data_IF_648539664467
#
_entry.id   IF_648539664467
#
_cell.length_a   1.000
_cell.length_b   1.000
_cell.length_c   1.000
_cell.angle_alpha   90.00
_cell.angle_beta   90.00
_cell.angle_gamma   90.00
#
_symmetry.space_group_name_H-M   'P 1'
#
loop_
_entity.id
_entity.type
_entity.pdbx_description
1 polymer ?
#
# COMPACT_ATOMS: atom_id res chain seq x y z
N UNK A 1 -10.37 -7.91 -48.27
CA UNK A 1 -10.78 -8.64 -49.37
C UNK A 1 -11.96 -8.13 -49.62
N UNK A 2 -12.55 -8.18 -50.71
CA UNK A 2 -13.21 -7.60 -51.38
C UNK A 2 -14.94 -8.23 -50.32
N UNK A 3 -15.84 -7.60 -49.67
CA UNK A 3 -17.17 -7.95 -49.68
C UNK A 3 -17.99 -7.85 -50.51
N UNK A 4 -18.29 -9.09 -51.67
CA UNK A 4 -19.46 -8.66 -52.28
C UNK A 4 -20.86 -8.41 -51.68
N UNK A 5 -21.72 -8.19 -52.64
CA UNK A 5 -22.96 -7.34 -52.92
C UNK A 5 -24.27 -8.37 -52.04
N UNK A 6 -24.79 -6.80 -51.26
CA UNK A 6 -25.93 -7.08 -51.66
C UNK A 6 -26.69 -8.11 -51.41
N UNK A 7 -26.83 -8.62 -49.85
CA UNK A 7 -28.17 -8.84 -49.34
C UNK A 7 -28.11 -7.83 -48.05
N UNK A 8 -29.27 -6.43 -48.88
CA UNK A 8 -29.68 -5.46 -48.48
C UNK A 8 -30.48 -6.09 -46.78
N UNK A 9 -29.70 -6.56 -45.52
CA UNK A 9 -30.63 -6.53 -45.13
C UNK A 9 -32.03 -5.71 -44.51
N UNK A 10 -32.90 -6.21 -44.18
CA UNK A 10 -34.32 -6.14 -43.82
C UNK A 10 -34.88 -4.40 -42.89
N UNK A 11 -34.24 -3.79 -43.75
CA UNK A 11 -34.13 -2.21 -43.40
C UNK A 11 -36.34 -2.11 -42.78
N UNK A 12 -35.99 -1.33 -41.56
CA UNK A 12 -37.11 -0.79 -40.89
C UNK A 12 -38.34 -1.66 -40.10
N UNK A 13 -38.38 -1.06 -38.59
CA UNK A 13 -39.46 -0.72 -38.22
C UNK A 13 -39.43 1.13 -38.05
N UNK A 14 -40.06 1.86 -38.08
CA UNK A 14 -40.30 3.15 -38.33
C UNK A 14 -40.16 3.75 -37.50
N UNK A 15 -39.59 3.50 -36.46
CA UNK A 15 -39.80 4.84 -35.54
C UNK A 15 -38.77 5.73 -34.81
N UNK A 16 -37.54 5.79 -36.12
CA UNK A 16 -36.17 6.90 -35.85
C UNK A 16 -36.03 7.26 -37.08
N UNK A 17 -36.79 7.94 -37.87
CA UNK A 17 -35.76 8.83 -39.05
C UNK A 17 -35.65 10.21 -38.72
N UNK A 18 -34.70 10.75 -39.05
CA UNK A 18 -34.14 11.83 -38.51
C UNK A 18 -34.86 12.89 -39.36
N UNK A 19 -35.61 14.04 -38.67
CA UNK A 19 -36.85 15.31 -38.59
C UNK A 19 -36.38 15.80 -40.30
N UNK A 20 -35.20 15.69 -40.42
CA UNK A 20 -34.57 16.66 -41.79
C UNK A 20 -35.00 15.56 -43.26
N UNK A 21 -35.38 14.21 -43.05
CA UNK A 21 -35.36 13.22 -43.75
C UNK A 21 -36.40 12.95 -44.36
N UNK A 22 -37.52 13.19 -43.07
CA UNK A 22 -39.47 13.12 -43.17
C UNK A 22 -40.09 13.53 -44.44
N UNK A 23 -39.66 14.64 -45.49
CA UNK A 23 -40.17 14.79 -46.42
C UNK A 23 -39.49 13.94 -47.80
N UNK A 24 -39.26 12.66 -47.33
CA UNK A 24 -38.23 11.68 -48.29
C UNK A 24 -39.11 10.33 -48.46
N UNK A 25 -39.82 10.01 -49.40
CA UNK A 25 -40.29 8.57 -49.19
C UNK A 25 -38.79 7.62 -48.97
N UNK A 26 -39.74 5.89 -48.66
CA UNK A 26 -38.59 5.07 -48.19
C UNK A 26 -37.68 5.09 -50.02
N UNK A 27 -37.99 4.73 -51.15
CA UNK A 27 -37.36 4.63 -52.17
C UNK A 27 -36.45 5.99 -52.54
N UNK A 28 -36.78 6.83 -52.23
CA UNK A 28 -35.64 8.29 -52.39
C UNK A 28 -34.41 7.87 -51.43
N UNK A 29 -34.94 7.59 -49.82
CA UNK A 29 -34.02 7.26 -48.80
C UNK A 29 -32.93 6.30 -49.34
N UNK A 30 -33.18 5.13 -50.07
CA UNK A 30 -32.80 3.97 -50.72
C UNK A 30 -31.55 4.87 -51.55
N UNK A 31 -31.90 5.55 -52.23
CA UNK A 31 -31.26 5.99 -53.63
C UNK A 31 -30.40 7.21 -53.13
N UNK A 32 -31.07 8.17 -52.28
CA UNK A 32 -29.93 8.53 -51.43
C UNK A 32 -28.76 8.21 -50.95
N UNK A 33 -28.89 7.01 -50.01
CA UNK A 33 -28.04 6.17 -49.37
C UNK A 33 -27.40 5.46 -50.62
N UNK A 34 -28.20 4.86 -51.90
CA UNK A 34 -26.81 4.00 -52.40
C UNK A 34 -25.69 4.68 -53.04
N UNK A 35 -26.40 6.02 -54.02
CA UNK A 35 -25.50 7.59 -54.23
C UNK A 35 -24.70 8.05 -53.38
N UNK A 36 -25.23 8.33 -52.12
CA UNK A 36 -24.00 8.52 -51.35
C UNK A 36 -23.23 7.35 -51.06
N UNK A 37 -22.77 6.04 -50.65
CA UNK A 37 -21.84 5.18 -50.47
C UNK A 37 -21.15 4.94 -52.37
N UNK A 38 -21.74 5.05 -53.21
CA UNK A 38 -21.34 5.22 -54.61
C UNK A 38 -20.44 6.54 -55.36
N UNK A 39 -20.16 6.89 -54.09
CA UNK A 39 -18.98 8.29 -53.77
C UNK A 39 -19.51 9.59 -54.82
N UNK A 40 -20.72 9.32 -55.09
CA UNK A 40 -21.29 11.47 -55.65
C UNK A 40 -20.94 12.25 -54.65
N UNK A 41 -20.77 13.48 -55.44
CA UNK A 41 -20.44 14.69 -54.02
C UNK A 41 -21.77 15.26 -53.44
N UNK A 42 -21.42 14.80 -52.02
CA UNK A 42 -22.42 15.42 -50.98
C UNK A 42 -23.22 16.42 -51.29
N UNK A 43 -22.59 17.97 -51.59
CA UNK A 43 -23.64 19.10 -51.87
C UNK A 43 -24.40 18.86 -52.98
N UNK A 44 -23.73 17.94 -53.96
CA UNK A 44 -24.87 17.89 -55.00
C UNK A 44 -25.86 16.90 -54.15
N UNK A 45 -26.14 16.25 -53.88
CA UNK A 45 -27.19 15.37 -52.87
C UNK A 45 -27.74 15.90 -51.50
N UNK A 46 -27.17 17.11 -51.47
CA UNK A 46 -28.14 17.83 -50.41
C UNK A 46 -28.95 18.74 -50.72
N UNK A 47 -28.90 19.25 -52.30
CA UNK A 47 -29.33 20.22 -52.47
C UNK A 47 -30.48 19.56 -53.35
N UNK A 48 -30.10 18.41 -54.21
CA UNK A 48 -31.26 17.62 -55.09
C UNK A 48 -32.27 17.00 -54.22
N UNK A 49 -31.87 16.20 -52.80
CA UNK A 49 -32.78 15.91 -51.95
C UNK A 49 -33.82 17.20 -51.11
N UNK A 50 -32.97 18.42 -51.27
CA UNK A 50 -33.85 19.36 -50.63
C UNK A 50 -33.03 19.14 -49.04
N UNK A 51 -31.83 18.87 -48.39
CA UNK A 51 -31.74 18.35 -47.25
C UNK A 51 -30.91 19.31 -46.64
N UNK A 52 -31.44 19.87 -45.43
CA UNK A 52 -30.55 20.97 -44.52
C UNK A 52 -29.83 20.60 -43.84
N UNK A 53 -28.39 19.90 -44.00
CA UNK A 53 -27.14 19.56 -43.30
C UNK A 53 -25.76 19.84 -43.97
N UNK A 54 -24.82 19.93 -42.79
CA UNK A 54 -23.80 20.01 -43.13
C UNK A 54 -23.16 18.55 -44.41
N UNK A 55 -22.43 18.91 -45.06
CA UNK A 55 -21.99 17.97 -45.87
C UNK A 55 -21.65 16.43 -44.63
N UNK A 56 -20.45 17.02 -44.21
CA UNK A 56 -19.93 15.94 -43.01
C UNK A 56 -20.85 15.49 -41.92
N UNK A 57 -22.17 15.60 -42.02
CA UNK A 57 -23.41 15.30 -41.14
C UNK A 57 -24.38 14.46 -42.07
N UNK A 58 -24.81 14.04 -43.05
CA UNK A 58 -25.27 13.27 -44.70
C UNK A 58 -25.49 12.00 -43.80
N UNK A 59 -24.18 11.60 -43.44
CA UNK A 59 -24.30 10.24 -43.36
C UNK A 59 -24.89 9.79 -41.74
N UNK A 60 -24.86 10.71 -40.57
CA UNK A 60 -25.92 10.69 -39.01
C UNK A 60 -27.19 10.76 -39.20
N UNK A 61 -27.84 11.14 -40.22
CA UNK A 61 -29.38 10.85 -40.89
C UNK A 61 -29.72 9.67 -41.31
N UNK A 62 -28.85 9.22 -41.61
CA UNK A 62 -29.29 7.90 -42.38
C UNK A 62 -29.96 6.78 -41.56
N UNK A 63 -30.84 6.23 -41.41
CA UNK A 63 -31.68 4.96 -40.81
C UNK A 63 -30.23 3.75 -40.50
N UNK A 64 -30.71 3.15 -38.90
CA UNK A 64 -29.43 2.63 -38.77
C UNK A 64 -30.30 1.17 -39.28
N UNK A 65 -28.92 0.05 -39.64
CA UNK A 65 -29.07 -0.82 -40.11
C UNK A 65 -29.80 -2.06 -38.86
N UNK A 66 -30.57 -2.74 -39.23
CA UNK A 66 -31.18 -3.90 -38.04
C UNK A 66 -30.05 -5.06 -38.35
N UNK A 67 -29.83 -5.91 -37.31
CA UNK A 67 -28.94 -6.53 -37.14
C UNK A 67 -29.74 -7.47 -36.82
N UNK A 68 -28.91 -8.87 -37.05
CA UNK A 68 -29.46 -10.42 -36.71
C UNK A 68 -29.66 -10.86 -35.27
N UNK A 69 -29.08 -10.29 -34.32
CA UNK A 69 -28.75 -9.96 -32.77
C UNK A 69 -29.29 -9.67 -32.08
N UNK A 70 -30.14 -10.17 -31.04
CA UNK A 70 -30.76 -9.68 -30.37
C UNK A 70 -29.69 -9.24 -29.01
N UNK A 71 -30.48 -7.80 -28.01
CA UNK A 71 -29.93 -7.07 -26.79
C UNK A 71 -29.96 -8.54 -25.95
N UNK A 72 -28.94 -8.81 -25.06
CA UNK A 72 -29.03 -10.05 -24.08
C UNK A 72 -30.47 -9.23 -23.08
N UNK A 73 -30.43 -7.89 -22.72
CA UNK A 73 -31.30 -7.35 -21.99
C UNK A 73 -32.86 -7.17 -22.39
N UNK A 74 -32.97 -6.72 -23.39
CA UNK A 74 -34.44 -5.93 -24.12
C UNK A 74 -34.63 -6.65 -24.94
N UNK A 75 -34.19 -7.93 -25.06
CA UNK A 75 -34.38 -8.90 -26.17
C UNK A 75 -35.43 -8.37 -27.59
N UNK A 76 -34.80 -6.90 -27.94
CA UNK A 76 -34.70 -6.08 -29.38
C UNK A 76 -33.78 -6.51 -30.51
N UNK A 77 -34.14 -6.42 -31.38
CA UNK A 77 -32.84 -6.44 -32.35
C UNK A 77 -31.82 -5.24 -32.10
N UNK A 78 -30.23 -5.28 -32.38
CA UNK A 78 -29.38 -4.46 -32.07
C UNK A 78 -29.48 -4.08 -33.41
N UNK A 79 -29.06 -2.32 -33.08
CA UNK A 79 -28.35 -2.05 -34.63
C UNK A 79 -27.24 -1.53 -34.94
N UNK A 80 -26.69 -0.72 -36.16
CA UNK A 80 -25.37 -0.56 -36.49
C UNK A 80 -25.51 0.62 -37.13
N UNK A 81 -25.09 2.11 -36.51
CA UNK A 81 -24.87 3.08 -37.45
C UNK A 81 -24.73 2.91 -38.67
N UNK A 82 -25.12 4.04 -39.81
CA UNK A 82 -24.03 3.77 -41.13
C UNK A 82 -23.18 4.43 -40.85
N UNK A 83 -21.74 3.99 -41.07
CA UNK A 83 -20.59 4.52 -41.50
C UNK A 83 -19.96 5.82 -42.03
N UNK A 84 -19.83 7.06 -42.18
CA UNK A 84 -19.44 7.52 -43.12
C UNK A 84 -18.00 7.17 -44.22
N UNK A 85 -18.03 7.21 -45.20
CA UNK A 85 -17.15 6.69 -46.57
C UNK A 85 -15.78 6.96 -45.70
N UNK A 86 -15.37 7.85 -44.83
CA UNK A 86 -14.02 7.92 -44.36
C UNK A 86 -14.01 7.30 -42.96
N UNK A 87 -14.73 7.23 -42.48
CA UNK A 87 -14.08 6.22 -41.37
C UNK A 87 -13.61 5.16 -40.99
N UNK A 88 -12.36 4.66 -40.33
CA UNK A 88 -12.09 3.73 -40.27
C UNK A 88 -12.08 2.55 -38.93
N UNK A 89 -13.20 3.85 -37.92
CA UNK A 89 -13.93 3.21 -37.05
C UNK A 89 -14.50 1.84 -37.14
N UNK A 90 -14.33 1.05 -35.80
CA UNK A 90 -15.02 -0.44 -35.57
C UNK A 90 -16.15 0.15 -35.53
N UNK A 91 -17.30 0.21 -36.13
CA UNK A 91 -18.79 0.26 -35.97
C UNK A 91 -19.73 -0.95 -35.21
N UNK A 92 -19.80 -0.83 -33.76
CA UNK A 92 -20.31 -1.58 -32.71
C UNK A 92 -21.69 -1.71 -32.98
N UNK A 93 -22.63 -2.77 -32.99
CA UNK A 93 -23.81 -2.76 -32.79
C UNK A 93 -24.41 -2.66 -31.92
N UNK A 94 -25.48 -1.90 -31.73
CA UNK A 94 -26.09 -1.31 -30.53
C UNK A 94 -27.15 -1.46 -30.49
N UNK A 95 -27.63 -1.69 -28.80
CA UNK A 95 -29.71 -1.65 -28.29
C UNK A 95 -30.12 -0.71 -28.50
N UNK A 96 -31.17 0.28 -29.50
CA UNK A 96 -31.88 1.65 -29.61
C UNK A 96 -32.28 1.60 -27.69
N UNK A 97 -33.16 0.68 -27.30
CA UNK A 97 -33.53 0.94 -25.78
C UNK A 97 -32.80 1.23 -24.20
N UNK A 98 -30.99 0.57 -24.76
CA UNK A 98 -30.66 0.48 -23.60
C UNK A 98 -28.96 1.00 -23.45
N UNK A 99 -28.76 1.59 -24.83
CA UNK A 99 -27.27 1.98 -25.59
C UNK A 99 -26.56 0.43 -25.01
N UNK A 100 -26.79 -0.92 -24.73
CA UNK A 100 -25.73 -1.90 -25.13
C UNK A 100 -25.32 -2.23 -26.10
N UNK A 101 -24.09 -2.35 -26.38
CA UNK A 101 -22.74 -2.58 -27.50
C UNK A 101 -22.89 -3.92 -27.19
N UNK A 102 -22.57 -4.61 -28.61
CA UNK A 102 -21.68 -6.02 -28.61
C UNK A 102 -20.59 -5.69 -28.44
N UNK A 103 -19.60 -5.67 -27.49
CA UNK A 103 -18.45 -5.55 -26.99
C UNK A 103 -17.94 -5.64 -25.28
N UNK A 104 -17.31 -6.60 -25.32
CA UNK A 104 -16.61 -6.76 -23.50
C UNK A 104 -16.74 -5.36 -23.28
N UNK A 105 -16.52 -4.27 -23.59
CA UNK A 105 -15.87 -3.13 -22.92
C UNK A 105 -17.15 -2.13 -22.96
N UNK A 106 -18.80 -3.11 -22.61
CA UNK A 106 -19.72 -2.24 -23.04
C UNK A 106 -19.73 -1.19 -22.09
N UNK A 107 -20.24 -0.18 -21.40
CA UNK A 107 -20.81 0.69 -19.82
C UNK A 107 -22.09 0.82 -20.22
N UNK A 108 -22.68 0.41 -20.60
CA UNK A 108 -24.96 0.71 -20.62
C UNK A 108 -24.95 0.72 -19.12
N UNK A 109 -26.11 0.80 -18.60
CA UNK A 109 -26.70 1.02 -17.10
C UNK A 109 -26.68 -0.78 -17.00
N UNK A 110 -27.17 -1.55 -17.69
CA UNK A 110 -26.89 -2.79 -17.48
C UNK A 110 -26.24 -3.92 -17.60
N UNK A 111 -25.16 -3.37 -18.27
CA UNK A 111 -24.08 -3.81 -18.01
C UNK A 111 -22.83 -3.60 -16.99
N UNK A 112 -23.15 -2.42 -16.16
CA UNK A 112 -22.78 -1.66 -14.95
C UNK A 112 -23.43 -2.59 -13.91
N UNK A 113 -24.69 -2.82 -14.10
CA UNK A 113 -24.96 -3.27 -12.36
C UNK A 113 -24.45 -4.74 -12.57
N UNK A 114 -24.60 -5.54 -13.82
CA UNK A 114 -23.97 -6.56 -13.47
C UNK A 114 -22.66 -6.90 -13.43
N UNK A 115 -21.48 -6.02 -13.48
CA UNK A 115 -20.31 -6.26 -13.59
C UNK A 115 -20.31 -5.67 -12.08
N UNK A 116 -21.18 -4.43 -11.26
CA UNK A 116 -21.55 -4.28 -9.86
C UNK A 116 -21.68 -5.90 -8.77
N UNK A 117 -22.74 -6.24 -9.70
CA UNK A 117 -23.56 -7.53 -8.53
C UNK A 117 -22.16 -8.31 -8.61
N UNK A 118 -21.53 -8.80 -9.96
CA UNK A 118 -20.41 -9.76 -9.42
C UNK A 118 -19.23 -9.30 -8.63
N UNK A 119 -18.78 -7.89 -8.86
CA UNK A 119 -17.46 -7.52 -8.08
C UNK A 119 -18.56 -7.64 -6.65
N UNK A 120 -19.79 -7.42 -6.24
CA UNK A 120 -20.29 -7.34 -4.87
C UNK A 120 -19.80 -8.91 -4.64
N UNK A 121 -21.11 -9.58 -5.17
CA UNK A 121 -20.56 -11.57 -4.66
C UNK A 121 -19.52 -11.69 -5.13
N UNK A 122 -18.33 -11.25 -5.33
CA UNK A 122 -17.11 -11.60 -5.09
C UNK A 122 -16.33 -11.25 -4.09
N UNK A 123 -16.74 -10.02 -3.88
CA UNK A 123 -16.06 -9.55 -2.53
C UNK A 123 -16.88 -10.35 -0.80
N UNK A 124 -18.20 -10.21 -1.49
CA UNK A 124 -18.94 -11.18 -0.52
C UNK A 124 -18.01 -12.57 0.15
N UNK A 125 -17.86 -13.46 -1.18
CA UNK A 125 -17.46 -14.46 -0.70
C UNK A 125 -15.93 -14.82 -0.44
N UNK A 126 -15.10 -13.30 -0.67
CA UNK A 126 -13.90 -13.40 0.09
C UNK A 126 -14.13 -12.78 1.05
N UNK A 127 -14.91 -11.75 1.61
CA UNK A 127 -14.64 -11.41 3.27
C UNK A 127 -15.39 -12.54 4.26
N UNK A 128 -16.55 -14.16 3.55
CA UNK A 128 -16.84 -15.56 4.42
C UNK A 128 -15.67 -15.79 4.32
N UNK A 129 -14.93 -16.10 3.04
CA UNK A 129 -13.76 -16.80 3.27
C UNK A 129 -12.60 -16.77 4.44
N UNK A 130 -12.47 -15.13 4.37
CA UNK A 130 -11.53 -14.43 5.74
C UNK A 130 -12.32 -14.38 6.91
N UNK A 131 -13.73 -14.32 7.06
CA UNK A 131 -14.12 -14.75 8.33
C UNK A 131 -14.10 -15.94 8.58
N UNK A 132 -14.36 -17.15 7.88
CA UNK A 132 -14.17 -18.72 8.51
C UNK A 132 -12.86 -19.08 8.32
N UNK A 133 -12.03 -18.28 7.92
CA UNK A 133 -10.39 -18.41 8.55
C UNK A 133 -9.73 -18.46 9.16
N UNK A 134 -10.14 -17.21 9.75
CA UNK A 134 -9.21 -16.20 10.92
C UNK A 134 -10.68 -16.06 11.85
N UNK A 135 -11.28 -16.89 11.75
CA UNK A 135 -12.23 -16.83 13.35
C UNK A 135 -11.22 -17.32 14.44
N UNK A 136 -11.32 -16.68 15.53
CA UNK A 136 -10.74 -17.07 17.04
C UNK A 136 -10.90 -18.38 17.92
N UNK A 137 -12.20 -18.82 16.92
CA UNK A 137 -12.13 -20.06 17.38
C UNK A 137 -11.19 -21.37 16.55
N UNK A 138 -10.84 -20.77 15.83
CA UNK A 138 -10.00 -21.90 14.78
C UNK A 138 -8.32 -21.88 15.59
N UNK A 139 -7.79 -20.85 16.50
CA UNK A 139 -6.60 -20.94 17.29
C UNK A 139 -6.37 -21.72 18.48
N UNK A 140 -6.21 -22.61 18.63
CA UNK A 140 -5.64 -22.84 20.25
C UNK A 140 -4.78 -21.57 20.89
N UNK A 141 -5.59 -21.17 21.77
CA UNK A 141 -5.30 -20.01 22.35
C UNK A 141 -3.96 -20.40 24.01
N UNK A 142 -3.16 -19.38 23.22
CA UNK A 142 -1.92 -19.39 24.46
C UNK A 142 -2.19 -19.00 26.03
N UNK A 143 -1.18 -19.41 26.57
CA UNK A 143 -1.71 -18.85 28.07
C UNK A 143 -0.72 -18.20 28.21
N UNK A 144 -1.29 -17.25 29.32
CA UNK A 144 -0.07 -16.25 29.34
C UNK A 144 1.33 -16.33 29.88
N UNK A 145 1.69 -17.46 30.89
CA UNK A 145 2.80 -17.96 31.18
C UNK A 145 3.54 -18.78 30.14
N UNK A 146 2.86 -18.87 28.67
CA UNK A 146 3.61 -19.74 27.70
C UNK A 146 4.63 -18.67 27.47
N UNK A 147 4.19 -17.36 27.30
CA UNK A 147 4.76 -16.16 26.95
C UNK A 147 6.18 -16.00 27.60
N UNK A 148 7.02 -15.47 26.90
CA UNK A 148 8.55 -15.27 27.70
C UNK A 148 8.40 -13.48 27.16
N UNK A 149 9.47 -12.89 28.48
CA UNK A 149 9.51 -11.51 28.46
C UNK A 149 9.46 -10.50 27.22
N UNK A 150 10.08 -11.07 26.17
CA UNK A 150 9.94 -10.34 24.92
C UNK A 150 8.71 -10.11 24.45
N UNK A 151 8.11 -11.59 24.42
CA UNK A 151 6.69 -11.42 23.80
C UNK A 151 5.61 -10.83 24.61
N UNK A 152 5.47 -10.55 25.73
CA UNK A 152 4.91 -9.92 26.64
C UNK A 152 5.37 -8.42 26.45
N UNK A 153 6.66 -8.00 25.96
CA UNK A 153 7.15 -6.38 26.10
C UNK A 153 6.17 -5.82 24.33
N UNK A 154 6.72 -6.83 23.46
CA UNK A 154 6.28 -6.88 21.96
C UNK A 154 4.84 -6.78 21.95
N UNK A 155 3.68 -7.64 22.75
CA UNK A 155 2.53 -7.37 22.45
C UNK A 155 2.24 -6.13 23.57
N UNK A 156 2.57 -5.93 24.46
CA UNK A 156 2.23 -4.48 25.12
C UNK A 156 2.50 -3.10 24.13
N UNK A 157 3.42 -3.53 23.64
CA UNK A 157 4.12 -1.99 22.40
C UNK A 157 2.98 -2.17 21.45
N UNK A 158 2.41 -3.73 20.95
CA UNK A 158 1.74 -2.85 19.96
C UNK A 158 0.26 -2.90 20.34
N UNK A 159 -0.59 -3.28 21.83
CA UNK A 159 -1.57 -3.02 22.46
C UNK A 159 -1.39 -1.59 22.60
N UNK A 160 -0.50 -0.62 22.91
CA UNK A 160 -0.64 0.68 23.29
C UNK A 160 -0.42 1.76 22.08
N UNK A 161 0.32 0.78 21.17
CA UNK A 161 0.27 1.97 19.89
C UNK A 161 -1.14 1.90 19.02
N UNK A 162 -1.65 0.40 18.97
CA UNK A 162 -2.50 0.27 17.72
C UNK A 162 -4.19 -0.52 18.32
N UNK A 163 -4.04 -0.65 19.60
CA UNK A 163 -5.44 -1.49 19.95
C UNK A 163 -6.76 -0.08 19.50
N UNK A 164 -7.93 -0.15 19.28
CA UNK A 164 -8.73 0.36 19.06
C UNK A 164 -9.35 0.63 20.46
N UNK A 165 -10.50 1.43 20.69
CA UNK A 165 -11.12 1.69 21.89
C UNK A 165 -11.97 1.05 22.74
N UNK A 166 -12.33 0.24 21.67
CA UNK A 166 -13.01 -1.38 22.14
C UNK A 166 -12.39 -2.20 23.00
N UNK A 167 -11.53 -1.82 23.07
CA UNK A 167 -10.21 -3.28 23.47
C UNK A 167 -10.76 -4.34 22.43
N UNK A 168 -10.72 -4.19 21.01
CA UNK A 168 -10.95 -5.74 20.27
C UNK A 168 -10.29 -5.81 19.26
N UNK A 169 -9.88 -5.00 18.60
CA UNK A 169 -8.69 -5.12 17.11
C UNK A 169 -7.55 -3.91 17.60
N UNK A 170 -6.25 -4.86 17.19
CA UNK A 170 -5.09 -3.95 17.02
C UNK A 170 -5.56 -3.32 15.59
N UNK A 171 -5.36 -2.56 14.93
CA UNK A 171 -5.53 -1.63 13.85
C UNK A 171 -4.40 -1.63 13.18
N UNK A 172 -4.19 -1.55 11.90
CA UNK A 172 -3.07 -1.71 10.76
C UNK A 172 -2.15 -1.47 10.85
N UNK A 173 -1.11 -1.14 10.75
CA UNK A 173 0.27 -0.79 11.15
C UNK A 173 1.22 0.31 10.07
N UNK A 174 0.59 -0.08 9.11
CA UNK A 174 1.09 0.31 7.65
C UNK A 174 1.85 1.97 7.68
N UNK A 175 0.91 3.06 8.65
CA UNK A 175 1.08 4.11 8.90
C UNK A 175 1.84 4.40 10.10
N UNK A 176 2.03 3.94 10.91
CA UNK A 176 2.80 3.87 12.17
C UNK A 176 3.76 3.46 11.94
N UNK A 177 4.58 2.65 11.26
CA UNK A 177 5.73 1.57 11.66
C UNK A 177 7.07 2.42 11.91
N UNK A 178 7.05 3.51 11.95
CA UNK A 178 8.26 4.45 11.89
C UNK A 178 8.11 5.14 13.93
N UNK A 179 6.64 4.38 14.42
CA UNK A 179 6.34 5.17 16.05
C UNK A 179 6.63 3.74 17.08
N UNK A 180 6.27 2.97 16.15
CA UNK A 180 6.36 1.95 17.59
C UNK A 180 7.68 1.22 18.07
N UNK A 181 8.60 1.00 16.92
CA UNK A 181 10.07 0.38 17.20
C UNK A 181 11.22 1.91 16.18
N UNK A 182 12.23 1.90 16.73
CA UNK A 182 13.07 2.88 15.90
C UNK A 182 13.58 2.92 14.49
N UNK A 183 13.38 1.30 14.33
CA UNK A 183 13.43 1.13 12.72
C UNK A 183 12.60 0.02 12.51
N UNK A 184 12.35 0.23 10.92
CA UNK A 184 11.57 -0.83 10.42
C UNK A 184 11.04 -2.09 10.34
N UNK A 185 12.60 -2.76 10.33
CA UNK A 185 13.40 -4.01 10.65
C UNK A 185 12.82 -4.47 11.99
N UNK A 186 12.95 -3.54 12.49
CA UNK A 186 13.12 -4.07 14.03
C UNK A 186 10.77 -4.16 14.57
N UNK A 187 10.68 -3.46 13.68
CA UNK A 187 8.67 -3.39 14.05
C UNK A 187 8.74 -4.84 13.16
N UNK A 188 9.00 -5.28 11.72
CA UNK A 188 9.09 -6.26 11.67
C UNK A 188 9.06 -7.52 11.92
N UNK A 189 10.08 -7.68 12.94
CA UNK A 189 10.90 -8.77 13.70
C UNK A 189 9.51 -8.53 15.12
N UNK A 190 9.30 -7.59 15.40
CA UNK A 190 8.64 -7.58 16.38
C UNK A 190 7.24 -8.30 16.09
N UNK A 191 6.00 -7.65 15.15
CA UNK A 191 5.03 -8.33 14.72
C UNK A 191 5.01 -9.85 14.18
N UNK A 192 6.41 -10.27 13.11
CA UNK A 192 6.64 -11.32 13.04
C UNK A 192 6.57 -12.74 14.18
N UNK A 193 7.20 -12.40 15.38
CA UNK A 193 7.51 -13.11 16.27
C UNK A 193 6.15 -13.48 16.61
N UNK A 194 5.63 -12.91 16.87
CA UNK A 194 4.50 -12.56 17.64
C UNK A 194 2.77 -13.62 16.68
N UNK A 195 3.08 -13.02 15.40
CA UNK A 195 2.30 -13.64 14.69
C UNK A 195 3.11 -15.63 14.32
N UNK A 196 4.20 -15.13 14.46
CA UNK A 196 4.74 -16.60 14.13
C UNK A 196 4.24 -17.79 15.14
N UNK A 197 3.85 -17.29 16.72
CA UNK A 197 3.79 -17.78 17.85
C UNK A 197 2.24 -17.86 17.93
N UNK A 198 1.51 -17.44 17.26
CA UNK A 198 0.03 -17.04 17.29
C UNK A 198 -0.31 -16.45 18.42
N UNK A 199 0.65 -15.52 18.76
CA UNK A 199 0.25 -14.74 20.02
C UNK A 199 -0.54 -13.55 19.55
N UNK A 200 -0.51 -13.20 18.06
CA UNK A 200 -1.73 -12.33 17.47
C UNK A 200 -1.78 -12.67 16.37
N UNK A 201 -2.77 -12.79 15.74
CA UNK A 201 -3.87 -13.45 14.50
C UNK A 201 -4.41 -12.44 13.67
N UNK A 202 -4.67 -12.75 12.68
CA UNK A 202 -4.72 -11.67 11.71
C UNK A 202 -6.34 -11.91 12.06
N UNK A 203 -7.37 -10.71 12.31
CA UNK A 203 -8.97 -10.31 12.41
C UNK A 203 -9.48 -10.51 11.38
N UNK A 204 -10.97 -11.89 11.43
CA UNK A 204 -12.20 -11.92 10.32
C UNK A 204 -12.64 -10.97 9.68
N UNK A 205 -12.49 -9.55 10.19
CA UNK A 205 -12.87 -8.22 9.73
C UNK A 205 -11.78 -7.21 8.80
N UNK A 206 -10.41 -8.49 9.04
CA UNK A 206 -9.63 -7.16 8.11
C UNK A 206 -10.25 -7.55 6.77
N UNK A 207 -9.38 -5.84 5.99
CA UNK A 207 -9.59 -5.37 5.03
C UNK A 207 -9.53 -6.44 3.73
N UNK A 208 -9.83 -6.73 2.40
CA UNK A 208 -9.79 -7.71 1.75
C UNK A 208 -8.43 -7.69 0.77
N UNK A 209 -8.07 -6.13 0.54
CA UNK A 209 -6.90 -5.70 -0.02
C UNK A 209 -5.62 -6.26 0.90
N UNK A 210 -5.76 -6.63 2.26
CA UNK A 210 -5.04 -6.74 2.85
C UNK A 210 -4.04 -8.40 2.75
N UNK A 211 -4.67 -9.16 1.94
CA UNK A 211 -4.48 -10.28 1.39
C UNK A 211 -4.11 -10.22 0.27
N UNK A 212 -3.69 -11.23 -0.17
CA UNK A 212 -2.80 -11.67 -1.50
C UNK A 212 -3.65 -12.04 -2.63
N UNK A 213 -4.46 -11.58 -3.82
CA UNK A 213 -5.21 -12.34 -4.78
C UNK A 213 -4.27 -13.57 -5.17
N UNK A 214 -4.06 -14.78 -4.64
CA UNK A 214 -3.83 -15.84 -5.44
C UNK A 214 -4.67 -17.08 -5.48
N UNK A 215 -3.69 -18.18 -5.62
CA UNK A 215 -4.72 -19.74 -5.26
C UNK A 215 -4.85 -19.65 -3.52
N UNK A 216 -3.63 -19.57 -2.73
CA UNK A 216 -3.87 -19.66 -1.52
C UNK A 216 -4.53 -18.82 -0.59
N UNK A 217 -5.40 -17.82 -1.00
CA UNK A 217 -6.12 -16.68 -0.69
C UNK A 217 -7.19 -17.24 0.54
N UNK A 218 -7.20 -16.74 1.30
CA UNK A 218 -7.09 -15.67 2.44
C UNK A 218 -5.45 -15.89 3.12
N UNK A 219 -4.80 -16.79 2.92
CA UNK A 219 -4.13 -17.44 4.09
C UNK A 219 -2.37 -16.48 3.64
N UNK A 220 -2.46 -15.80 2.35
CA UNK A 220 -0.83 -15.07 2.25
C UNK A 220 -1.53 -13.58 2.54
N UNK A 221 -0.83 -13.06 3.24
CA UNK A 221 -1.73 -11.71 3.63
C UNK A 221 -0.51 -10.46 4.15
N UNK A 222 -0.30 -9.36 3.94
CA UNK A 222 0.50 -8.08 4.64
C UNK A 222 0.42 -7.74 5.74
N UNK A 223 1.22 -7.93 6.63
CA UNK A 223 1.25 -7.66 8.04
C UNK A 223 1.62 -6.47 8.24
N UNK A 224 1.70 -5.29 7.81
CA UNK A 224 1.02 -4.19 8.03
C UNK A 224 -0.44 -3.63 7.75
N UNK A 225 -0.82 -4.27 6.89
CA UNK A 225 -2.26 -4.29 6.35
C UNK A 225 -3.74 -4.87 7.26
N UNK A 226 -3.56 -5.94 7.77
CA UNK A 226 -4.51 -6.57 8.15
C UNK A 226 -4.51 -5.68 9.65
N UNK A 227 -5.73 -6.49 10.28
CA UNK A 227 -6.40 -5.78 11.81
C UNK A 227 -5.51 -7.27 12.40
N UNK A 228 -5.71 -7.32 13.31
CA UNK A 228 -4.87 -8.25 14.00
C UNK A 228 -5.53 -8.45 15.52
N UNK A 229 -6.13 -9.84 15.76
CA UNK A 229 -6.54 -9.65 17.64
C UNK A 229 -5.67 -10.49 18.55
N UNK A 230 -5.54 -10.31 19.43
CA UNK A 230 -4.91 -11.06 20.44
C UNK A 230 -5.23 -12.41 20.33
N UNK A 231 -4.51 -13.50 20.89
CA UNK A 231 -4.87 -14.91 20.62
C UNK A 231 -4.29 -15.31 22.08
N UNK A 232 -3.97 -15.16 23.62
CA UNK A 232 -3.82 -14.85 24.52
C UNK A 232 -4.94 -14.89 25.69
N UNK A 233 -5.17 -15.98 26.53
CA UNK A 233 -5.99 -16.45 27.43
C UNK A 233 -5.36 -15.57 28.98
N UNK A 234 -5.73 -13.79 28.36
CA UNK A 234 -5.93 -12.79 29.28
C UNK A 234 -6.49 -11.57 29.38
N UNK A 235 -6.66 -10.96 30.21
CA UNK A 235 -7.47 -9.67 29.61
C UNK A 235 -6.67 -8.72 29.32
N UNK A 236 -6.98 -8.02 27.76
CA UNK A 236 -6.33 -6.90 27.21
C UNK A 236 -5.67 -6.06 28.25
N UNK A 237 -6.47 -5.10 29.64
CA UNK A 237 -5.94 -4.43 30.24
C UNK A 237 -4.58 -4.89 31.09
N UNK A 238 -4.41 -5.92 31.57
CA UNK A 238 -3.03 -7.11 31.65
C UNK A 238 -2.12 -6.27 30.79
N UNK A 239 -2.43 -7.28 29.34
CA UNK A 239 -1.13 -6.89 28.85
C UNK A 239 -1.16 -6.09 27.84
N UNK A 240 -1.77 -4.95 28.63
CA UNK A 240 -1.26 -3.56 27.85
C UNK A 240 -0.53 -2.82 28.63
N UNK A 241 -0.24 -3.49 30.21
CA UNK A 241 0.38 -2.76 31.03
C UNK A 241 0.52 -3.78 32.21
N UNK A 242 1.63 -4.73 31.44
CA UNK A 242 2.16 -5.76 32.48
C UNK A 242 3.32 -5.37 33.44
N UNK A 243 3.07 -6.32 34.75
CA UNK A 243 3.78 -5.94 35.69
C UNK A 243 5.32 -5.43 35.65
N UNK A 244 5.68 -4.53 35.65
CA UNK A 244 7.48 -3.87 35.35
C UNK A 244 8.25 -5.07 36.12
N UNK A 245 8.06 -5.70 37.25
CA UNK A 245 8.33 -6.83 38.09
C UNK A 245 9.46 -7.44 37.51
N UNK A 246 7.92 -8.19 36.36
CA UNK A 246 8.37 -9.65 35.50
C UNK A 246 9.73 -9.80 34.91
N UNK A 247 9.73 -8.49 34.32
CA UNK A 247 11.03 -7.85 34.18
C UNK A 247 12.25 -7.87 34.67
N UNK A 248 11.75 -6.93 35.64
CA UNK A 248 12.47 -6.50 36.72
C UNK A 248 13.55 -7.77 37.09
N UNK A 249 12.65 -8.28 37.50
CA UNK A 249 13.63 -9.85 38.04
C UNK A 249 14.48 -10.83 37.24
N UNK A 250 14.55 -10.40 35.63
CA UNK A 250 15.69 -10.71 34.88
C UNK A 250 16.23 -9.28 34.28
N UNK A 251 17.45 -9.39 35.26
CA UNK A 251 18.72 -8.19 34.63
C UNK A 251 19.08 -8.40 33.63
N UNK A 252 19.52 -9.92 33.18
CA UNK A 252 19.92 -9.88 31.75
C UNK A 252 19.07 -9.73 30.82
N UNK A 253 17.76 -10.16 30.48
CA UNK A 253 16.80 -9.81 29.73
C UNK A 253 16.63 -8.12 29.59
N UNK A 254 16.80 -7.50 30.77
CA UNK A 254 16.57 -5.82 30.85
C UNK A 254 17.83 -5.47 30.22
N UNK A 255 18.95 -5.84 30.59
CA UNK A 255 20.14 -5.35 29.95
C UNK A 255 20.50 -5.46 28.46
N UNK A 256 19.47 -6.81 27.76
CA UNK A 256 19.79 -7.09 26.55
C UNK A 256 18.96 -6.39 25.95
N UNK A 257 17.87 -6.26 26.74
CA UNK A 257 16.85 -5.03 25.74
C UNK A 257 16.92 -3.84 25.62
N UNK A 258 17.82 -3.40 26.72
CA UNK A 258 18.70 -1.76 26.78
C UNK A 258 19.32 -1.34 25.72
N UNK A 259 20.52 -2.62 25.48
CA UNK A 259 21.56 -2.69 24.58
C UNK A 259 20.54 -3.19 22.88
N UNK A 260 19.83 -3.79 22.68
CA UNK A 260 18.97 -3.65 21.32
C UNK A 260 18.19 -2.27 20.91
N UNK A 261 17.37 -1.74 21.78
CA UNK A 261 16.68 -0.71 21.49
C UNK A 261 18.12 0.48 21.50
N UNK A 262 19.21 0.77 22.40
CA UNK A 262 20.34 1.66 21.87
C UNK A 262 21.03 1.53 20.31
N UNK A 263 21.06 0.62 20.58
CA UNK A 263 21.15 -0.29 18.94
C UNK A 263 20.55 0.25 17.46
N UNK A 264 19.09 -0.48 17.90
CA UNK A 264 18.24 0.15 17.15
C UNK A 264 18.52 2.24 16.97
N UNK A 265 17.89 2.82 18.13
CA UNK A 265 18.17 3.71 17.90
C UNK A 265 19.40 4.31 17.15
N UNK A 266 20.76 3.91 17.41
CA UNK A 266 21.79 4.52 17.08
C UNK A 266 22.08 3.97 14.96
N UNK A 267 21.09 3.57 14.61
CA UNK A 267 20.98 2.58 13.64
C UNK A 267 19.87 4.01 13.04
N UNK A 268 19.11 4.51 13.59
CA UNK A 268 17.75 5.08 13.17
C UNK A 268 18.32 6.38 12.83
N UNK A 269 19.15 6.65 13.63
CA UNK A 269 19.68 8.23 13.72
C UNK A 269 20.92 7.97 12.59
N UNK A 270 21.93 7.18 12.46
CA UNK A 270 22.77 7.19 11.53
C UNK A 270 22.00 7.47 9.88
N UNK A 271 21.14 6.12 9.64
CA UNK A 271 20.11 6.59 8.60
C UNK A 271 19.21 8.00 7.78
N UNK A 272 18.95 8.21 9.00
CA UNK A 272 18.81 10.28 9.34
C UNK A 272 19.55 10.80 8.88
N UNK A 273 21.05 10.46 9.40
CA UNK A 273 22.21 11.39 9.11
C UNK A 273 22.67 11.62 8.09
N UNK A 274 22.67 10.51 6.96
CA UNK A 274 23.28 10.07 5.81
C UNK A 274 22.29 10.88 5.06
N UNK A 275 21.02 10.58 5.63
CA UNK A 275 19.52 11.10 4.04
C UNK A 275 19.94 12.37 4.08
N UNK A 276 20.18 13.44 5.16
CA UNK A 276 20.18 14.75 5.59
C UNK A 276 21.21 15.49 4.77
N UNK A 277 22.26 14.54 4.41
CA UNK A 277 23.27 15.11 3.64
C UNK A 277 23.08 13.98 1.81
N UNK A 278 21.99 13.47 1.57
CA UNK A 278 22.20 12.56 1.04
C UNK A 278 22.77 11.55 0.16
N UNK A 279 23.71 11.02 1.57
CA UNK A 279 24.20 10.18 1.07
C UNK A 279 23.48 8.14 1.03
N UNK A 280 23.47 7.44 0.45
CA UNK A 280 22.84 6.70 0.13
C UNK A 280 23.81 5.41 0.66
N UNK A 281 22.75 4.80 1.82
CA UNK A 281 23.26 3.73 2.42
C UNK A 281 22.89 2.62 3.22
N UNK A 282 23.25 1.42 2.98
CA UNK A 282 22.51 0.81 3.96
C UNK A 282 23.14 -0.27 5.14
N UNK A 283 22.77 -0.15 5.87
CA UNK A 283 23.40 -0.85 7.17
C UNK A 283 23.55 -2.01 6.67
N UNK A 284 25.04 -2.75 7.09
CA UNK A 284 25.50 -4.18 6.75
C UNK A 284 26.21 -4.72 8.28
N UNK A 285 26.73 -5.96 8.26
CA UNK A 285 27.13 -6.67 9.70
C UNK A 285 28.30 -5.54 10.57
N UNK A 286 28.94 -4.95 9.34
CA UNK A 286 30.05 -3.99 9.74
C UNK A 286 29.69 -3.25 10.91
N UNK A 287 28.60 -2.58 10.46
CA UNK A 287 28.03 -0.67 10.92
C UNK A 287 27.12 -1.77 12.51
N UNK A 288 27.01 -2.78 12.21
CA UNK A 288 26.30 -3.49 13.80
C UNK A 288 27.14 -3.77 14.76
N UNK A 289 28.54 -4.14 14.16
CA UNK A 289 29.62 -4.63 14.97
C UNK A 289 29.96 -3.01 15.82
N UNK A 290 30.38 -2.49 14.99
CA UNK A 290 31.09 -0.84 15.44
C UNK A 290 30.27 -0.58 15.99
N UNK A 291 29.32 -0.06 15.85
CA UNK A 291 27.93 0.34 16.82
C UNK A 291 27.62 -0.55 17.82
N UNK A 292 28.21 -2.44 18.20
CA UNK A 292 28.12 -2.37 19.06
C UNK A 292 29.02 -2.54 20.18
N UNK A 293 30.37 -2.56 19.54
CA UNK A 293 31.41 -2.08 19.97
C UNK A 293 31.68 -0.62 20.59
N UNK A 294 30.90 0.11 20.13
CA UNK A 294 30.83 1.42 21.10
C UNK A 294 29.78 1.22 22.33
N UNK A 295 28.57 1.10 22.07
CA UNK A 295 27.34 1.37 22.80
C UNK A 295 27.99 0.19 24.36
N UNK A 296 29.50 -0.45 24.40
CA UNK A 296 30.16 -1.16 25.65
C UNK A 296 30.66 -0.05 26.01
N UNK A 297 31.09 1.14 25.73
CA UNK A 297 31.61 2.47 26.33
C UNK A 297 30.95 3.87 26.09
N UNK A 298 30.25 3.58 25.03
CA UNK A 298 29.07 5.02 25.53
C UNK A 298 27.74 4.92 25.17
N UNK A 299 27.07 5.90 25.65
CA UNK A 299 25.70 6.19 25.59
C UNK A 299 24.62 6.48 24.03
N UNK A 300 23.82 5.86 24.14
CA UNK A 300 22.82 6.24 22.32
C UNK A 300 23.53 7.96 22.25
N UNK A 301 23.07 8.88 23.24
CA UNK A 301 23.19 9.97 22.85
C UNK A 301 24.98 10.71 22.91
N UNK A 302 25.98 9.80 22.81
CA UNK A 302 27.00 10.30 22.63
C UNK A 302 27.87 9.59 21.51
N UNK A 303 27.08 8.80 21.10
CA UNK A 303 27.20 7.82 19.68
C UNK A 303 26.69 8.75 18.86
N UNK A 304 25.37 9.35 18.90
CA UNK A 304 24.83 10.59 18.14
C UNK A 304 25.59 11.39 17.83
N UNK A 305 26.55 11.67 19.38
CA UNK A 305 27.23 13.06 18.52
C UNK A 305 29.26 12.49 17.96
N UNK A 306 28.76 10.96 17.90
CA UNK A 306 30.38 10.61 16.92
C UNK A 306 29.47 10.38 15.56
N UNK A 307 28.63 9.65 15.32
CA UNK A 307 27.89 10.07 13.90
C UNK A 307 28.02 11.45 13.29
N UNK A 308 27.00 12.33 14.10
CA UNK A 308 27.21 13.83 13.63
C UNK A 308 28.53 13.62 13.15
N UNK A 309 30.04 14.24 14.19
CA UNK A 309 31.24 14.07 13.39
C UNK A 309 31.62 13.56 12.37
N UNK A 310 31.51 12.37 12.57
CA UNK A 310 31.46 11.32 11.23
C UNK A 310 31.39 11.58 9.97
N UNK A 311 29.79 11.97 9.56
CA UNK A 311 29.40 12.54 8.51
C UNK A 311 29.79 13.68 8.46
N UNK A 312 29.94 14.34 9.11
CA UNK A 312 30.26 16.03 9.08
C UNK A 312 31.77 16.09 8.57
N UNK A 313 32.73 14.87 8.76
CA UNK A 313 33.89 15.02 8.14
C UNK A 313 33.54 14.03 6.84
N UNK A 314 33.08 13.30 6.90
CA UNK A 314 32.89 12.42 5.18
C UNK A 314 31.90 13.51 4.04
N UNK A 315 31.44 14.54 4.95
CA UNK A 315 30.47 15.22 4.01
C UNK A 315 32.01 16.57 3.63
N UNK A 316 32.85 16.54 4.14
CA UNK A 316 33.99 17.38 4.18
C UNK A 316 35.09 16.95 3.20
N UNK A 317 34.84 15.44 3.17
CA UNK A 317 35.95 14.52 2.46
C UNK A 317 35.27 14.42 0.82
N UNK A 318 34.14 14.37 0.73
CA UNK A 318 33.26 14.27 -0.50
C UNK A 318 33.63 16.06 -0.46
N UNK A 319 33.44 17.28 -0.24
CA UNK A 319 32.92 18.51 -0.92
C UNK A 319 34.80 18.94 -1.54
N UNK A 320 35.70 18.49 -0.72
CA UNK A 320 37.35 18.85 -0.94
C UNK A 320 37.58 18.05 -2.30
N UNK A 321 36.60 17.52 -3.46
CA UNK A 321 36.97 16.46 -4.11
C UNK A 321 37.53 15.80 -4.58
N UNK A 322 37.94 15.10 -3.21
CA UNK A 322 39.05 14.14 -2.82
C UNK A 322 38.51 12.56 -2.87
N UNK A 323 36.84 12.26 -3.06
CA UNK A 323 36.09 10.94 -3.49
C UNK A 323 35.07 11.04 -4.04
N UNK A 324 34.85 9.91 -4.53
CA UNK A 324 33.16 9.69 -5.32
C UNK A 324 32.12 9.87 -3.56
N UNK A 325 31.33 10.00 -3.82
CA UNK A 325 30.03 10.54 -2.71
C UNK A 325 29.96 8.69 -2.09
N UNK A 326 29.85 7.58 -2.72
CA UNK A 326 30.01 5.97 -2.23
C UNK A 326 30.86 5.94 -1.24
N UNK A 327 32.32 5.88 -1.52
CA UNK A 327 33.45 6.43 -0.68
C UNK A 327 33.36 6.94 0.78
N UNK A 328 33.01 8.52 0.56
CA UNK A 328 32.59 9.72 1.47
C UNK A 328 31.79 8.42 2.65
N UNK A 329 29.84 8.29 1.94
CA UNK A 329 29.29 7.53 2.78
C UNK A 329 29.72 6.25 3.64
N UNK A 330 30.47 5.25 2.76
CA UNK A 330 31.22 4.34 3.51
C UNK A 330 32.43 5.10 4.82
N UNK A 331 32.82 5.54 4.43
CA UNK A 331 33.81 6.60 5.46
C UNK A 331 33.60 6.65 6.63
N UNK A 332 31.85 6.67 6.83
CA UNK A 332 31.59 7.55 7.78
C UNK A 332 31.56 6.51 8.84
N UNK A 333 31.12 5.24 8.81
CA UNK A 333 31.47 3.86 9.91
C UNK A 333 32.77 4.04 10.68
N UNK A 334 33.36 3.88 9.36
CA UNK A 334 35.35 4.07 10.22
C UNK A 334 36.33 5.34 10.36
N UNK A 335 34.89 6.47 10.33
CA UNK A 335 35.28 7.62 11.40
C UNK A 335 34.71 7.87 12.62
N UNK A 336 33.45 6.80 13.19
CA UNK A 336 32.85 6.85 14.22
C UNK A 336 33.27 5.59 15.00
N UNK A 337 33.94 5.20 14.33
CA UNK A 337 34.98 3.65 15.29
C UNK A 337 36.15 4.42 15.33
N UNK A 338 36.77 5.10 14.24
CA UNK A 338 37.81 5.78 14.84
C UNK A 338 37.94 7.15 15.81
N UNK A 339 37.11 7.32 16.31
CA UNK A 339 36.40 8.95 17.12
C UNK A 339 36.13 8.07 18.30
N UNK A 340 35.53 6.60 18.12
CA UNK A 340 34.99 6.25 19.91
C UNK A 340 36.73 5.91 20.22
N UNK A 341 37.28 4.99 19.57
CA UNK A 341 38.47 4.63 19.67
C UNK A 341 39.90 5.49 20.63
N UNK A 342 39.60 6.54 19.57
CA UNK A 342 40.11 7.82 19.99
C UNK A 342 40.14 8.54 21.73
N UNK A 343 38.58 8.55 21.47
CA UNK A 343 38.05 8.95 22.71
C UNK A 343 38.11 7.90 24.16
N UNK A 344 38.51 6.52 24.07
CA UNK A 344 38.18 6.06 24.66
C UNK A 344 40.40 6.04 24.92
N UNK A 345 41.28 5.47 24.42
CA UNK A 345 42.56 5.95 24.31
C UNK A 345 43.01 7.32 25.00
N UNK A 346 42.61 8.31 24.96
CA UNK A 346 42.28 9.47 25.24
C UNK A 346 41.98 10.12 26.69
N UNK A 347 40.70 9.06 26.76
CA UNK A 347 40.10 9.45 28.26
C UNK A 347 39.02 10.92 27.47
N UNK A 348 39.02 11.24 26.30
CA UNK A 348 37.83 11.82 26.51
C UNK A 348 36.01 12.26 26.63
N UNK A 349 35.74 13.16 27.40
CA UNK A 349 34.71 13.46 27.61
C UNK A 349 33.57 13.86 26.38
N UNK A 350 33.01 12.38 25.50
CA UNK A 350 32.03 12.92 24.78
C UNK A 350 31.22 13.35 25.10
N UNK A 351 30.81 14.39 24.83
CA UNK A 351 29.33 15.17 25.14
C UNK A 351 28.54 14.64 24.35
N UNK A 352 27.44 13.81 24.65
CA UNK A 352 25.83 13.64 24.74
C UNK A 352 25.44 14.48 23.93
N UNK A 353 24.04 14.43 22.64
CA UNK A 353 23.19 14.93 22.07
C UNK A 353 21.54 14.84 22.81
N UNK A 354 20.98 15.73 22.82
CA UNK A 354 19.78 15.79 23.16
C UNK A 354 18.91 14.77 21.71
N UNK A 355 18.06 13.76 22.44
CA UNK A 355 16.90 13.17 21.09
C UNK A 355 16.79 14.10 19.87
N UNK A 356 17.05 13.75 18.53
CA UNK A 356 16.76 14.71 17.57
C UNK A 356 14.74 14.47 17.78
N UNK A 357 14.45 16.10 17.61
CA UNK A 357 12.65 16.49 17.15
C UNK A 357 12.96 15.34 16.21
N UNK A 358 13.22 15.36 14.74
CA UNK A 358 12.40 14.81 13.93
C UNK A 358 12.41 12.80 14.47
N UNK A 359 13.31 12.54 15.33
CA UNK A 359 13.55 10.89 15.91
C UNK A 359 12.99 11.02 17.10
N UNK A 360 11.60 11.35 17.53
CA UNK A 360 11.01 10.87 18.67
C UNK A 360 11.30 9.82 19.25
N UNK A 361 10.99 9.50 20.70
CA UNK A 361 11.11 8.33 21.47
C UNK A 361 9.96 7.51 20.86
N UNK A 362 10.37 6.00 20.26
CA UNK A 362 9.53 4.98 19.70
C UNK A 362 8.94 4.84 21.26
N UNK A 363 7.08 4.02 20.75
CA UNK A 363 6.46 2.74 22.21
C UNK A 363 7.41 1.89 22.40
N UNK A 364 8.11 1.20 21.87
CA UNK A 364 9.04 0.01 22.67
C UNK A 364 10.13 0.98 23.19
N UNK A 365 10.34 2.14 23.20
CA UNK A 365 11.44 3.01 23.90
C UNK A 365 11.11 3.35 25.04
N UNK A 366 9.56 4.18 24.77
CA UNK A 366 8.90 4.43 26.08
C UNK A 366 8.50 4.01 26.96
N UNK A 367 7.77 2.49 26.51
CA UNK A 367 7.33 1.27 27.64
C UNK A 367 8.47 0.71 28.33
N UNK A 368 9.71 0.66 27.59
CA UNK A 368 11.14 0.15 28.35
C UNK A 368 11.51 0.87 29.29
N UNK A 369 11.69 2.36 28.76
CA UNK A 369 12.34 2.87 29.58
C UNK A 369 11.40 3.87 30.69
N UNK A 370 10.61 4.34 30.58
CA UNK A 370 9.33 5.01 31.49
C UNK A 370 8.86 4.56 32.15
N UNK A 371 8.40 3.56 31.79
CA UNK A 371 7.25 2.37 32.64
C UNK A 371 8.01 1.43 32.92
N UNK A 372 8.40 0.49 32.65
CA UNK A 372 9.00 -0.70 32.91
C UNK A 372 10.51 0.02 33.88
N UNK A 373 11.41 0.68 33.27
CA UNK A 373 12.59 0.65 34.07
C UNK A 373 12.35 2.19 34.99
N UNK A 374 11.33 2.99 34.64
CA UNK A 374 11.59 4.03 35.25
C UNK A 374 12.38 5.06 35.28
N UNK A 375 13.43 4.83 34.35
CA UNK A 375 14.55 5.76 34.09
C UNK A 375 14.67 6.94 33.35
N UNK A 376 13.32 6.93 32.33
CA UNK A 376 12.95 7.76 31.61
C UNK A 376 14.24 8.08 30.31
N UNK A 377 14.53 9.50 30.48
CA UNK A 377 15.90 9.54 29.44
C UNK A 377 17.45 8.94 29.56
N UNK A 378 17.29 8.70 30.75
CA UNK A 378 18.69 7.87 31.50
C UNK A 378 18.34 6.95 30.49
N UNK A 379 17.96 5.76 29.86
CA UNK A 379 17.46 5.52 28.93
C UNK A 379 18.34 5.49 27.55
N UNK A 380 19.11 6.73 27.13
CA UNK A 380 19.46 7.00 26.23
C UNK A 380 20.44 8.31 26.44
N UNK A 381 20.96 8.72 27.73
CA UNK A 381 21.58 9.54 27.80
C UNK A 381 22.80 8.73 28.67
N UNK A 382 22.57 7.28 29.03
CA UNK A 382 23.24 6.59 29.83
C UNK A 382 24.01 5.55 29.34
N UNK A 383 25.14 4.26 29.45
CA UNK A 383 25.72 3.49 28.84
C UNK A 383 24.58 2.25 29.13
N UNK A 384 24.21 1.59 28.23
CA UNK A 384 23.16 0.79 28.86
C UNK A 384 24.09 -0.76 29.88
N UNK A 385 23.58 -0.71 31.46
CA UNK A 385 23.61 -1.49 32.25
C UNK A 385 22.69 -2.47 32.71
N UNK A 386 23.16 -3.38 33.69
CA UNK A 386 22.72 -4.36 34.69
C UNK A 386 21.79 -4.27 35.48
N UNK A 387 22.46 -2.89 35.84
CA UNK A 387 21.73 -2.39 37.34
C UNK A 387 21.13 -1.16 36.99
N UNK A 388 19.75 -0.98 37.23
CA UNK A 388 19.12 -0.20 38.44
C UNK A 388 19.84 -0.16 39.73
N UNK A 389 19.91 1.05 40.05
CA UNK A 389 20.44 1.25 41.69
C UNK A 389 18.79 1.37 42.30
N UNK A 390 18.99 0.67 43.34
CA UNK A 390 17.50 0.78 43.87
C UNK A 390 17.29 2.53 44.89
#
# INVERSE_FOLDING_TARGET
>A
MKTDGTEVAQLFEMNDIDSRLRHLNHDQINKLISRYYDGEKIETLLKEYQISARASELYKMFPATIENIKCFYCNVHLVTMMPSRTSNAKNYAFCPHCDHKETPLCRCTNCKKLEQEKILSENQYKKIKIAETYDIANYKSNQINDLNLRDVLYLACLLRSRLDENFSIIQPLENYIESITPTSDKTKELVLSLANKKIIVPHSSSPINSFKEDEDFPNTYYIYRVNYQVNVEEELSVLLNPDSTIFLNDPHFVYKMWREIALEETKQYLLYSMKKVKFDFSIGDKTISVFNDLLDHFSTSQIHALIYRGVSNATRYYQEGQVPKQQAANSVITNCQRLGEKAIAENWDVKGFNRNYDLPQSVLSELFFNRILKIGSRGFDEVPDILIDS
#
